data_IF_678696829677
#
_entry.id   IF_678696829677
#
_cell.length_a   1.000
_cell.length_b   1.000
_cell.length_c   1.000
_cell.angle_alpha   90.00
_cell.angle_beta   90.00
_cell.angle_gamma   90.00
#
_symmetry.space_group_name_H-M   'P 1'
#
loop_
_entity.id
_entity.type
_entity.pdbx_description
1 polymer ?
#
# COMPACT_ATOMS: atom_id res chain seq x y z
N UNK A 1 -34.85 -22.00 1.21
CA UNK A 1 -34.17 -20.94 1.54
C UNK A 1 -32.65 -20.33 2.38
N UNK A 2 -31.89 -19.92 1.85
CA UNK A 2 -30.13 -19.48 2.44
C UNK A 2 -30.26 -19.42 3.29
N UNK A 3 -30.09 -20.07 4.89
CA UNK A 3 -29.96 -19.40 5.98
C UNK A 3 -28.57 -18.14 6.44
N UNK A 4 -28.82 -17.42 6.83
CA UNK A 4 -27.54 -16.41 7.02
C UNK A 4 -26.73 -16.95 8.85
N UNK A 5 -26.27 -18.14 8.76
CA UNK A 5 -26.27 -18.63 10.15
C UNK A 5 -24.56 -19.30 9.73
N UNK A 6 -23.86 -18.51 10.55
CA UNK A 6 -22.42 -18.82 10.14
C UNK A 6 -21.65 -19.47 11.55
N UNK A 7 -20.90 -20.36 11.13
CA UNK A 7 -20.08 -21.20 11.72
C UNK A 7 -19.08 -20.22 12.20
N UNK A 8 -19.12 -19.64 13.80
CA UNK A 8 -18.46 -19.17 13.68
C UNK A 8 -16.86 -18.84 14.12
N UNK A 9 -15.78 -18.60 13.36
CA UNK A 9 -14.41 -18.83 13.70
C UNK A 9 -13.77 -18.76 15.14
N UNK A 10 -12.70 -20.18 15.19
CA UNK A 10 -12.18 -19.89 16.58
C UNK A 10 -11.22 -19.25 17.08
N UNK A 11 -10.32 -18.91 15.85
CA UNK A 11 -8.97 -18.23 15.72
C UNK A 11 -8.96 -17.08 14.97
N UNK A 12 -7.72 -16.36 15.22
CA UNK A 12 -7.89 -15.00 14.23
C UNK A 12 -7.34 -15.57 12.76
N UNK A 13 -6.41 -16.80 12.67
CA UNK A 13 -6.22 -17.45 11.38
C UNK A 13 -7.19 -18.35 11.12
N UNK A 14 -8.78 -18.71 11.60
CA UNK A 14 -9.75 -19.19 10.29
C UNK A 14 -10.24 -17.87 10.50
N UNK A 15 -9.71 -16.85 10.35
CA UNK A 15 -11.09 -15.39 10.33
C UNK A 15 -9.94 -14.97 8.72
N UNK A 16 -8.51 -15.14 9.42
CA UNK A 16 -7.74 -14.34 7.93
C UNK A 16 -6.77 -15.04 7.21
N UNK A 17 -7.02 -14.59 6.17
CA UNK A 17 -6.49 -15.93 5.15
C UNK A 17 -5.62 -15.02 4.26
N UNK A 18 -5.26 -14.08 4.67
CA UNK A 18 -3.75 -13.80 4.12
C UNK A 18 -3.78 -12.07 4.67
N UNK A 19 -2.09 -12.36 5.24
CA UNK A 19 -1.43 -10.79 5.96
C UNK A 19 -0.93 -9.77 4.81
N UNK A 20 -0.86 -9.80 3.63
CA UNK A 20 -0.83 -9.04 2.52
C UNK A 20 -1.40 -9.41 1.28
N UNK A 21 -1.62 -8.62 0.55
CA UNK A 21 -2.42 -8.32 -0.60
C UNK A 21 -1.28 -7.04 -1.18
N UNK A 22 -0.94 -8.07 -2.28
CA UNK A 22 -0.45 -7.53 -3.35
C UNK A 22 -1.22 -7.24 -4.38
N UNK A 23 -0.95 -6.25 -5.12
CA UNK A 23 -1.42 -6.01 -6.59
C UNK A 23 -0.43 -6.02 -7.47
N UNK A 24 -0.02 -6.44 -9.22
CA UNK A 24 1.09 -5.98 -9.86
C UNK A 24 0.22 -4.56 -10.54
N UNK A 25 0.79 -3.92 -10.58
CA UNK A 25 0.24 -2.57 -10.96
C UNK A 25 1.34 -1.79 -11.53
N UNK A 26 0.51 -0.80 -12.42
CA UNK A 26 1.72 0.24 -13.53
C UNK A 26 1.97 1.09 -12.28
N UNK A 27 3.64 0.65 -12.38
CA UNK A 27 4.28 2.15 -11.56
C UNK A 27 5.05 3.46 -12.46
N UNK A 28 4.28 4.41 -12.82
CA UNK A 28 5.23 5.73 -13.44
C UNK A 28 6.26 6.34 -12.84
N UNK A 29 7.47 6.01 -12.85
CA UNK A 29 8.34 7.02 -12.92
C UNK A 29 9.48 7.23 -13.54
N UNK A 30 10.30 8.38 -13.32
CA UNK A 30 11.23 9.24 -14.36
C UNK A 30 12.48 8.70 -13.98
N UNK A 31 12.51 8.13 -12.59
CA UNK A 31 14.14 7.54 -12.12
C UNK A 31 13.61 6.12 -11.37
N UNK A 32 14.72 5.88 -11.51
CA UNK A 32 14.54 4.37 -10.34
C UNK A 32 14.28 4.40 -8.89
N UNK A 33 13.28 2.99 -8.35
CA UNK A 33 12.66 3.32 -7.04
C UNK A 33 13.16 2.22 -6.76
N UNK A 34 13.56 2.06 -5.40
CA UNK A 34 13.55 0.80 -4.32
C UNK A 34 12.21 0.27 -4.02
N UNK A 35 12.68 -1.21 -3.61
CA UNK A 35 11.31 -1.66 -2.78
C UNK A 35 11.83 -1.17 -1.52
N UNK A 36 10.28 -0.99 -1.24
CA UNK A 36 9.63 -0.33 0.31
C UNK A 36 9.29 1.64 -0.44
N UNK A 37 9.63 2.09 -1.31
CA UNK A 37 9.39 3.15 -1.67
C UNK A 37 7.93 3.14 -1.35
N UNK A 38 7.13 4.45 -0.79
CA UNK A 38 5.47 4.71 -0.67
C UNK A 38 5.30 5.55 -1.50
N UNK A 39 4.19 4.62 -2.44
CA UNK A 39 3.46 5.03 -3.76
C UNK A 39 2.12 5.63 -3.70
N UNK A 40 1.65 6.91 -4.48
CA UNK A 40 0.13 7.07 -4.36
C UNK A 40 -0.23 6.34 -5.40
N UNK A 41 -2.06 6.47 -5.51
CA UNK A 41 -2.81 5.98 -6.89
C UNK A 41 -2.76 7.13 -7.61
N UNK A 42 -2.49 6.98 -8.89
CA UNK A 42 -2.67 8.39 -10.28
C UNK A 42 -3.64 7.29 -11.05
N UNK A 43 -4.25 8.14 -11.87
CA UNK A 43 -5.18 8.25 -13.15
C UNK A 43 -6.28 7.12 -12.50
N UNK A 44 -7.02 7.68 -11.38
CA UNK A 44 -8.20 6.95 -11.38
C UNK A 44 -7.60 6.14 -10.72
N UNK A 45 -6.88 5.36 -10.15
CA UNK A 45 -6.32 3.72 -9.32
C UNK A 45 -5.75 3.00 -10.74
N UNK A 46 -5.47 3.61 -11.96
CA UNK A 46 -5.20 2.64 -12.48
C UNK A 46 -3.38 2.50 -12.58
N UNK A 47 -2.76 3.38 -12.15
CA UNK A 47 -1.12 3.57 -11.65
C UNK A 47 -0.91 4.04 -10.31
N UNK A 48 -0.08 3.89 -10.58
CA UNK A 48 1.04 4.35 -8.98
C UNK A 48 2.47 4.81 -9.36
N UNK A 49 2.21 6.08 -8.31
CA UNK A 49 3.44 6.86 -8.18
C UNK A 49 4.51 7.41 -7.52
N UNK A 50 5.68 7.59 -6.88
CA UNK A 50 6.40 7.60 -5.73
C UNK A 50 5.57 9.08 -4.95
N UNK A 51 5.57 8.61 -3.55
CA UNK A 51 5.72 9.58 -2.64
C UNK A 51 6.73 10.23 -2.37
N UNK A 52 6.96 11.90 -2.71
CA UNK A 52 8.13 12.35 -2.69
C UNK A 52 7.67 13.60 -1.43
N UNK A 53 9.22 14.19 -0.87
CA UNK A 53 8.75 15.55 -0.38
C UNK A 53 7.83 16.59 -1.10
N UNK A 54 8.11 16.31 -2.24
CA UNK A 54 7.44 18.01 -3.26
C UNK A 54 6.23 17.80 -3.28
N UNK A 55 5.40 16.61 -3.11
CA UNK A 55 4.27 16.18 -3.47
C UNK A 55 3.29 15.09 -2.20
N UNK A 56 4.37 15.05 -0.85
CA UNK A 56 3.74 14.35 0.17
C UNK A 56 2.37 15.11 0.64
N UNK A 57 2.73 16.20 1.51
CA UNK A 57 1.64 17.09 1.90
C UNK A 57 0.04 16.98 1.10
N UNK A 58 0.17 17.16 -0.17
CA UNK A 58 -1.00 17.62 -1.05
C UNK A 58 -1.32 16.09 -1.38
N UNK A 59 -0.50 14.77 -1.68
CA UNK A 59 -0.88 13.68 -1.41
C UNK A 59 -1.96 12.97 -0.57
N UNK A 60 -1.49 13.40 1.00
CA UNK A 60 -2.03 13.21 2.34
C UNK A 60 -2.99 13.68 2.36
N UNK A 61 -3.86 15.14 1.68
CA UNK A 61 -4.37 15.87 2.01
C UNK A 61 -5.75 15.08 0.84
N UNK A 62 -5.51 14.48 -0.24
CA UNK A 62 -6.36 13.79 -0.87
C UNK A 62 -7.17 12.75 -0.69
N UNK A 63 -8.13 12.96 0.06
CA UNK A 63 -9.35 11.37 0.66
C UNK A 63 -9.43 10.63 -0.42
N UNK A 64 -9.00 10.46 -2.31
CA UNK A 64 -9.22 9.74 -2.60
C UNK A 64 -8.18 9.12 -3.37
N UNK A 65 -6.68 9.50 -2.59
CA UNK A 65 -5.42 8.69 -2.91
C UNK A 65 -5.06 7.37 -1.75
N UNK A 66 -5.27 6.27 -2.99
CA UNK A 66 -4.59 5.06 -2.43
C UNK A 66 -3.31 5.17 -1.84
N UNK A 67 -3.04 4.48 -1.16
CA UNK A 67 -1.48 4.04 -0.63
C UNK A 67 -1.07 2.84 -1.20
N UNK A 68 0.38 2.90 -1.37
CA UNK A 68 0.44 1.54 -1.27
C UNK A 68 2.42 1.52 -1.20
N UNK A 69 3.23 0.08 -0.74
CA UNK A 69 4.48 0.18 -1.16
C UNK A 69 4.79 -0.84 -1.93
N UNK A 70 5.95 -0.21 -2.71
CA UNK A 70 6.68 -0.76 -3.73
C UNK A 70 7.37 -1.89 -2.99
N UNK A 71 7.04 -3.03 -3.97
CA UNK A 71 7.41 -4.59 -3.46
C UNK A 71 8.96 -4.90 -4.26
N UNK A 72 8.98 -4.31 -5.41
CA UNK A 72 10.07 -4.78 -5.87
C UNK A 72 11.00 -3.73 -6.31
N UNK A 73 12.33 -3.66 -6.91
CA UNK A 73 13.13 -2.43 -7.65
C UNK A 73 12.56 -2.69 -8.93
N UNK A 74 12.36 -0.97 -9.25
CA UNK A 74 11.96 -0.40 -10.72
C UNK A 74 13.02 0.27 -11.02
N UNK A 75 13.56 0.19 -12.62
CA UNK A 75 14.34 1.15 -13.29
C UNK A 75 13.95 2.13 -14.22
N UNK A 76 12.56 2.08 -14.44
CA UNK A 76 11.62 2.35 -15.40
C UNK A 76 10.55 2.27 -15.04
N UNK A 77 9.42 3.36 -16.02
CA UNK A 77 7.99 2.92 -16.09
C UNK A 77 7.39 1.44 -16.25
N UNK A 78 6.97 0.82 -15.24
CA UNK A 78 6.65 -0.82 -15.59
C UNK A 78 5.42 -0.89 -14.90
N UNK A 79 5.04 -2.82 -14.93
CA UNK A 79 4.61 -3.35 -14.00
C UNK A 79 5.13 -3.35 -12.64
N UNK A 80 5.21 -3.71 -11.15
CA UNK A 80 5.79 -4.33 -10.52
C UNK A 80 4.61 -4.35 -9.34
N UNK A 81 5.46 -5.34 -8.24
CA UNK A 81 3.93 -5.54 -6.91
C UNK A 81 4.13 -4.04 -6.15
N UNK A 82 3.17 -3.82 -5.55
CA UNK A 82 2.59 -2.79 -4.72
C UNK A 82 1.61 -3.77 -3.80
N UNK A 83 1.98 -3.39 -2.23
CA UNK A 83 1.62 -3.87 -1.38
C UNK A 83 0.48 -2.72 -0.82
N UNK A 84 -0.89 -2.86 -0.55
CA UNK A 84 -2.05 -2.54 -0.62
C UNK A 84 -2.47 -2.09 1.08
N UNK A 85 -2.01 -3.34 1.22
CA UNK A 85 -2.56 -4.41 2.55
C UNK A 85 -1.99 -4.93 3.15
N UNK A 86 -0.92 -4.93 4.49
CA UNK A 86 -0.75 -5.72 5.48
C UNK A 86 0.56 -5.07 6.45
N UNK A 87 1.46 -5.34 6.75
CA UNK A 87 2.59 -5.28 6.96
C UNK A 87 3.97 -5.03 6.66
N UNK A 88 4.75 -3.77 6.95
CA UNK A 88 5.97 -3.78 5.78
C UNK A 88 7.31 -3.27 7.39
N UNK A 89 8.19 -3.68 7.01
CA UNK A 89 9.28 -2.95 7.35
C UNK A 89 9.64 -1.94 7.23
N UNK A 90 9.67 -0.87 7.76
CA UNK A 90 10.22 0.45 6.91
C UNK A 90 10.34 1.51 8.05
N UNK A 91 12.12 2.00 7.47
CA UNK A 91 12.17 3.13 8.57
C UNK A 91 12.22 4.46 8.51
N UNK A 92 12.42 5.28 9.20
CA UNK A 92 12.28 6.81 8.38
C UNK A 92 11.13 7.46 7.69
N UNK A 93 9.86 6.76 7.74
CA UNK A 93 8.77 7.37 7.09
C UNK A 93 8.47 8.19 8.13
N UNK A 94 8.00 9.36 7.61
CA UNK A 94 7.27 10.65 8.26
C UNK A 94 6.17 10.37 8.70
N UNK A 95 5.71 10.76 9.95
CA UNK A 95 4.44 10.45 11.01
C UNK A 95 3.19 10.60 9.94
N UNK A 96 2.64 11.52 9.15
CA UNK A 96 1.89 11.72 8.60
C UNK A 96 1.82 10.70 7.89
N UNK A 97 2.93 10.07 6.67
CA UNK A 97 2.83 9.16 6.33
C UNK A 97 2.57 7.72 6.72
N UNK A 98 2.89 7.44 7.88
CA UNK A 98 2.44 6.78 8.43
C UNK A 98 1.32 6.64 8.76
N UNK A 99 0.50 7.37 9.41
CA UNK A 99 -1.28 8.03 9.83
C UNK A 99 -1.64 7.85 8.23
N UNK A 100 -1.36 7.91 7.07
CA UNK A 100 -2.24 7.82 5.94
C UNK A 100 -1.84 6.32 5.37
N UNK A 101 -1.07 5.57 5.12
CA UNK A 101 -0.69 4.07 5.59
C UNK A 101 -1.41 3.19 6.25
N UNK A 102 -1.24 3.66 7.70
CA UNK A 102 -2.67 3.15 8.25
C UNK A 102 -3.69 2.97 7.98
N UNK A 103 -4.55 4.22 7.59
CA UNK A 103 -5.74 3.91 7.27
C UNK A 103 -6.19 3.26 5.95
N UNK A 104 -5.23 3.02 5.22
CA UNK A 104 -4.61 2.31 3.99
C UNK A 104 -4.98 1.09 4.33
N UNK A 105 -4.92 0.46 5.97
CA UNK A 105 -4.39 -1.11 6.24
C UNK A 105 -2.85 -1.32 6.36
N UNK A 106 -1.86 -0.09 5.94
CA UNK A 106 -0.69 -0.36 6.21
C UNK A 106 0.35 -0.35 7.03
N UNK A 107 0.48 -1.42 7.79
CA UNK A 107 1.14 -1.66 9.17
C UNK A 107 2.72 -0.91 9.21
N UNK A 108 2.89 0.24 9.58
CA UNK A 108 4.71 -0.15 9.60
C UNK A 108 5.13 -0.16 10.65
N UNK A 109 6.13 -1.54 10.75
CA UNK A 109 7.15 -1.61 11.53
C UNK A 109 8.33 -1.58 11.55
N UNK A 110 9.21 -0.12 12.31
CA UNK A 110 10.36 0.25 12.07
C UNK A 110 11.29 -0.92 12.73
N UNK A 111 12.18 -0.76 12.01
CA UNK A 111 13.85 -1.85 11.76
C UNK A 111 15.10 -1.19 11.85
#
# INVERSE_FOLDING_TARGET
>A
MPTNEQIKPKTYGDIVVNKVLGVNAKVETTKALECGVVLFSINGGESFAPVTNDNQTATIANAAAVFGVLADNVSATSEADVLVLGEVKLSGVATELKTALFKQKIIIREV
#
